data_IF_958067797324
#
_entry.id   IF_958067797324
#
_cell.length_a   1.000
_cell.length_b   1.000
_cell.length_c   1.000
_cell.angle_alpha   90.00
_cell.angle_beta   90.00
_cell.angle_gamma   90.00
#
_symmetry.space_group_name_H-M   'P 1'
#
loop_
_entity.id
_entity.type
_entity.pdbx_description
1 polymer ?
#
# COMPACT_ATOMS: atom_id res chain seq x y z
N UNK A 1 -1.50 -6.00 1.42
CA UNK A 1 -0.42 -6.62 0.57
C UNK A 1 -0.74 -6.95 -0.85
N UNK A 2 -1.71 -8.17 -0.87
CA UNK A 2 -2.35 -8.01 -2.29
C UNK A 2 -1.90 -7.12 -3.38
N UNK A 3 -1.86 -5.89 -3.06
CA UNK A 3 -1.85 -5.53 -4.11
C UNK A 3 -0.20 -5.38 -4.48
N UNK A 4 0.76 -5.29 -3.62
CA UNK A 4 2.01 -5.46 -4.18
C UNK A 4 2.11 -7.02 -4.96
N UNK A 5 2.17 -6.63 -6.05
CA UNK A 5 2.69 -7.50 -7.37
C UNK A 5 3.79 -8.94 -7.05
N UNK A 6 3.77 -10.11 -7.45
CA UNK A 6 4.91 -10.68 -7.73
C UNK A 6 5.93 -10.28 -8.63
N UNK A 7 7.06 -10.16 -8.36
CA UNK A 7 8.00 -9.37 -9.15
C UNK A 7 8.53 -10.26 -10.43
N UNK A 8 7.67 -11.83 -10.33
CA UNK A 8 7.90 -12.41 -11.25
C UNK A 8 7.19 -12.66 -12.26
N UNK A 9 5.52 -12.59 -11.73
CA UNK A 9 4.10 -12.13 -12.14
C UNK A 9 3.38 -13.15 -11.53
N UNK A 10 4.14 -14.59 -10.55
CA UNK A 10 3.58 -15.77 -10.66
C UNK A 10 2.61 -15.20 -9.17
N UNK A 11 1.56 -16.07 -8.79
CA UNK A 11 0.90 -16.16 -7.74
C UNK A 11 2.05 -15.72 -6.27
N UNK A 12 1.42 -15.65 -5.03
CA UNK A 12 1.93 -15.91 -3.91
C UNK A 12 2.09 -17.01 -3.55
N UNK A 13 2.73 -17.80 -3.01
CA UNK A 13 3.10 -18.64 -2.40
C UNK A 13 2.13 -18.85 -0.92
N UNK A 14 1.51 -20.06 -0.71
CA UNK A 14 0.52 -19.80 0.35
C UNK A 14 1.58 -20.23 1.81
N UNK A 15 2.30 -20.66 1.44
CA UNK A 15 3.30 -21.02 3.02
C UNK A 15 4.14 -19.92 3.23
N UNK A 16 4.43 -19.14 2.00
CA UNK A 16 5.71 -17.82 2.49
C UNK A 16 4.76 -17.08 1.15
N UNK A 17 3.98 -16.03 2.01
CA UNK A 17 3.63 -15.02 0.96
C UNK A 17 4.09 -13.84 0.95
N UNK A 18 5.51 -13.68 1.09
CA UNK A 18 5.75 -12.61 1.00
C UNK A 18 7.13 -12.19 0.33
N UNK A 19 7.71 -13.51 0.34
CA UNK A 19 9.20 -13.60 -0.54
C UNK A 19 8.80 -13.12 -2.03
N UNK A 20 9.66 -12.58 -2.63
CA UNK A 20 9.40 -12.50 -4.43
C UNK A 20 8.68 -11.18 -4.77
N UNK A 21 7.83 -10.51 -3.65
CA UNK A 21 7.00 -9.18 -3.94
C UNK A 21 7.62 -8.30 -4.10
N UNK A 22 6.38 -7.47 -4.84
CA UNK A 22 7.49 -5.87 -5.12
C UNK A 22 8.49 -5.34 -4.07
N UNK A 23 9.42 -4.74 -4.31
CA UNK A 23 10.74 -4.56 -3.02
C UNK A 23 10.00 -3.33 -1.92
N UNK A 24 8.66 -2.81 -2.80
CA UNK A 24 7.92 -1.55 -2.01
C UNK A 24 7.39 -2.43 -0.55
N UNK A 25 7.30 -3.12 -1.08
CA UNK A 25 6.08 -3.83 -0.09
C UNK A 25 7.32 -4.10 1.42
N UNK A 26 8.30 -4.73 0.90
CA UNK A 26 9.26 -4.94 2.60
C UNK A 26 9.66 -3.89 3.24
N UNK A 27 9.64 -2.25 1.96
CA UNK A 27 9.75 -1.31 2.67
C UNK A 27 8.71 -0.52 3.37
N UNK A 28 7.80 -1.22 3.42
CA UNK A 28 6.12 -0.15 3.32
C UNK A 28 5.67 -0.94 4.83
N UNK A 29 5.58 -2.28 4.54
CA UNK A 29 4.86 -2.95 5.31
C UNK A 29 5.77 -3.96 6.24
N UNK A 30 5.49 -4.37 7.86
CA UNK A 30 6.21 -5.04 8.40
C UNK A 30 5.34 -6.27 8.61
N UNK A 31 5.98 -7.58 8.80
CA UNK A 31 5.40 -8.72 8.82
C UNK A 31 5.02 -9.70 9.72
N UNK A 32 4.95 -10.94 10.13
CA UNK A 32 5.47 -11.68 11.41
C UNK A 32 6.38 -12.03 11.25
N UNK A 33 7.40 -12.37 11.84
CA UNK A 33 8.80 -12.71 11.57
C UNK A 33 9.68 -11.39 11.49
N UNK A 34 9.54 -10.39 11.17
CA UNK A 34 10.49 -9.10 11.16
C UNK A 34 10.94 -8.76 11.83
N UNK A 35 12.60 -8.30 11.86
CA UNK A 35 12.81 -7.49 12.96
C UNK A 35 12.73 -5.81 12.60
N UNK A 36 12.00 -5.35 13.43
CA UNK A 36 10.88 -3.71 12.93
C UNK A 36 10.87 -3.39 14.20
N UNK A 37 11.34 -1.88 14.95
CA UNK A 37 12.13 -1.42 14.11
C UNK A 37 13.55 -2.29 14.46
N UNK A 38 14.79 -1.92 13.90
CA UNK A 38 16.08 -2.65 13.85
C UNK A 38 16.46 -2.66 15.28
N UNK A 39 16.18 -2.08 16.17
CA UNK A 39 16.34 -1.99 17.73
C UNK A 39 15.87 -2.86 18.18
N UNK A 40 14.51 -3.59 18.02
CA UNK A 40 13.56 -4.43 18.43
C UNK A 40 14.12 -5.60 18.64
N UNK A 41 14.80 -6.26 19.75
CA UNK A 41 15.63 -7.47 20.58
C UNK A 41 14.94 -8.74 19.78
N UNK A 42 13.85 -8.61 19.43
CA UNK A 42 12.75 -9.77 18.78
C UNK A 42 12.17 -9.60 18.00
N UNK A 43 12.16 -10.51 17.05
CA UNK A 43 11.06 -10.42 15.73
C UNK A 43 9.89 -10.17 15.83
N UNK A 44 8.94 -10.02 15.05
CA UNK A 44 7.61 -9.62 15.14
C UNK A 44 6.86 -10.82 15.44
N UNK A 45 5.94 -10.88 16.46
CA UNK A 45 5.35 -12.40 16.63
C UNK A 45 3.50 -11.84 16.55
N UNK A 46 3.23 -11.90 15.13
CA UNK A 46 2.17 -11.42 15.07
C UNK A 46 1.04 -12.50 14.60
N UNK A 47 1.74 -14.15 14.81
CA UNK A 47 0.49 -15.39 14.71
C UNK A 47 -0.49 -15.03 16.34
N UNK A 48 -1.29 -15.70 16.13
CA UNK A 48 -2.68 -15.97 17.37
C UNK A 48 -1.65 -16.42 18.66
N UNK A 49 -1.45 -15.61 19.74
CA UNK A 49 -1.03 -15.69 20.60
C UNK A 49 0.21 -15.54 20.79
N UNK A 50 0.67 -14.64 19.86
CA UNK A 50 1.98 -13.86 20.00
C UNK A 50 2.05 -12.63 20.42
N UNK A 51 3.34 -12.33 20.89
CA UNK A 51 3.41 -11.02 21.78
C UNK A 51 3.06 -9.07 20.93
N UNK A 52 2.86 -9.44 19.94
CA UNK A 52 2.75 -8.52 18.77
C UNK A 52 1.28 -8.77 18.17
N UNK A 53 0.21 -9.79 18.33
CA UNK A 53 -1.08 -10.20 17.89
C UNK A 53 -2.24 -9.59 18.37
N UNK A 54 -3.47 -9.38 17.64
CA UNK A 54 -4.72 -9.54 18.79
C UNK A 54 -5.05 -10.61 19.77
N UNK A 55 -5.28 -10.29 21.20
CA UNK A 55 -6.06 -8.98 21.49
C UNK A 55 -4.85 -7.62 22.06
N UNK A 56 -3.88 -8.46 22.67
CA UNK A 56 -2.96 -7.28 22.95
C UNK A 56 -3.02 -5.87 22.58
N UNK A 57 -3.37 -5.07 23.89
CA UNK A 57 -3.44 -3.74 23.29
C UNK A 57 -2.72 -3.18 22.83
N UNK A 58 -3.09 -1.99 21.69
CA UNK A 58 -2.34 -1.55 20.63
C UNK A 58 -1.38 -2.62 19.66
N UNK A 59 -1.85 -3.75 19.41
CA UNK A 59 -1.62 -4.54 18.69
C UNK A 59 -2.39 -4.90 17.25
N UNK A 60 -2.21 -4.47 16.31
CA UNK A 60 -2.50 -4.57 14.96
C UNK A 60 -3.62 -5.30 14.85
N UNK A 61 -5.14 -5.01 14.37
CA UNK A 61 -6.39 -5.52 13.87
C UNK A 61 -6.02 -6.35 12.37
N UNK A 62 -4.93 -5.78 11.85
CA UNK A 62 -4.88 -6.61 10.14
C UNK A 62 -3.76 -7.77 10.17
N UNK A 63 -2.70 -7.68 11.09
CA UNK A 63 -1.82 -8.88 11.10
C UNK A 63 -0.43 -8.00 10.09
N UNK A 64 -0.64 -6.85 10.30
CA UNK A 64 0.68 -6.13 9.48
C UNK A 64 0.88 -4.86 10.60
N UNK A 65 2.21 -4.46 10.37
CA UNK A 65 2.76 -3.25 10.84
C UNK A 65 3.17 -2.62 9.94
N UNK A 66 3.04 -1.00 10.09
CA UNK A 66 3.85 0.05 9.29
C UNK A 66 5.33 0.09 9.50
N UNK A 67 6.27 -0.06 8.17
CA UNK A 67 7.39 0.57 8.17
C UNK A 67 7.49 1.93 7.65
N UNK A 68 7.45 2.49 6.98
CA UNK A 68 7.14 3.67 5.81
C UNK A 68 6.78 4.70 7.03
N UNK A 69 7.42 5.84 6.81
CA UNK A 69 7.61 6.85 7.72
C UNK A 69 8.26 6.33 9.59
N UNK A 70 8.65 5.16 9.63
CA UNK A 70 9.29 4.67 10.88
C UNK A 70 10.87 5.03 10.48
N UNK A 71 11.65 5.32 11.57
CA UNK A 71 13.32 5.20 11.51
C UNK A 71 13.47 3.99 11.81
N UNK A 72 14.16 2.70 10.62
CA UNK A 72 14.48 1.71 11.52
C UNK A 72 15.43 1.80 12.84
N UNK A 73 16.29 2.78 13.33
CA UNK A 73 16.82 2.75 14.22
C UNK A 73 16.29 3.84 15.21
N UNK A 74 14.83 3.76 15.45
CA UNK A 74 13.76 4.29 16.44
C UNK A 74 14.37 3.07 17.22
N UNK A 75 14.56 3.63 19.05
CA UNK A 75 14.73 2.86 20.11
C UNK A 75 13.02 2.74 20.64
N UNK A 76 12.34 1.97 20.56
CA UNK A 76 11.03 1.82 21.21
C UNK A 76 10.86 1.51 22.48
N UNK A 77 12.19 1.14 23.42
CA UNK A 77 12.14 0.85 24.50
C UNK A 77 12.94 2.18 25.54
N UNK A 78 12.85 3.05 25.02
CA UNK A 78 13.36 4.44 25.35
C UNK A 78 12.23 5.01 26.24
N UNK A 79 12.43 4.83 27.81
CA UNK A 79 11.57 5.21 28.65
C UNK A 79 11.37 7.39 28.71
N UNK A 80 12.07 7.24 27.97
CA UNK A 80 12.55 8.91 28.33
C UNK A 80 11.83 9.87 27.07
N UNK A 81 11.46 9.06 26.27
CA UNK A 81 10.87 9.38 24.67
C UNK A 81 12.36 10.04 24.14
N UNK A 82 13.66 9.71 24.47
CA UNK A 82 15.05 10.29 23.57
C UNK A 82 15.48 9.39 22.92
N UNK A 83 14.67 8.26 22.25
CA UNK A 83 14.48 7.22 21.03
C UNK A 83 13.83 7.79 20.04
N UNK A 84 13.38 8.80 19.88
CA UNK A 84 12.73 9.50 18.84
C UNK A 84 13.32 9.85 17.55
N UNK A 85 12.86 9.89 16.57
CA UNK A 85 13.62 10.70 15.42
C UNK A 85 12.90 11.99 14.74
N UNK A 86 13.56 12.99 14.70
CA UNK A 86 13.23 13.74 13.54
C UNK A 86 12.42 13.34 12.03
N UNK A 87 11.43 13.23 11.61
CA UNK A 87 11.08 12.96 10.70
C UNK A 87 10.60 14.15 9.41
N UNK A 88 10.89 14.20 8.45
CA UNK A 88 10.27 14.90 7.92
C UNK A 88 9.29 14.11 6.80
N UNK A 89 8.29 15.33 6.48
CA UNK A 89 6.96 15.15 5.97
C UNK A 89 7.52 15.47 4.20
N UNK A 90 6.88 14.47 3.68
CA UNK A 90 7.12 14.55 2.08
C UNK A 90 5.42 15.38 1.76
N UNK A 91 5.47 16.37 1.16
CA UNK A 91 4.07 17.23 1.00
C UNK A 91 3.99 16.51 -0.56
N UNK A 92 4.74 16.30 -1.53
CA UNK A 92 5.17 16.26 -2.84
C UNK A 92 6.22 15.67 -3.56
N UNK A 93 6.34 14.65 -4.38
CA UNK A 93 7.60 13.92 -4.60
C UNK A 93 6.71 13.51 -6.36
N UNK A 94 7.82 13.11 -6.60
CA UNK A 94 7.93 12.82 -8.57
C UNK A 94 6.97 11.58 -8.51
N UNK A 95 7.26 10.69 -7.68
CA UNK A 95 6.06 9.11 -7.92
C UNK A 95 4.67 10.13 -8.62
N UNK A 96 4.49 11.04 -7.32
CA UNK A 96 2.85 11.15 -7.20
C UNK A 96 2.79 12.35 -8.55
N UNK A 97 4.15 13.26 -9.04
CA UNK A 97 3.59 13.92 -10.30
C UNK A 97 3.62 12.98 -11.59
N UNK A 98 4.34 11.86 -11.80
CA UNK A 98 4.53 10.87 -12.95
C UNK A 98 3.19 10.23 -12.87
N UNK A 99 2.43 10.28 -11.54
CA UNK A 99 1.00 9.11 -11.81
C UNK A 99 -0.14 9.99 -12.32
N UNK A 100 0.03 11.76 -11.86
CA UNK A 100 -1.00 11.95 -12.39
C UNK A 100 -1.07 12.59 -13.49
N UNK A 101 0.50 12.71 -14.14
CA UNK A 101 0.29 12.83 -15.28
C UNK A 101 -0.26 11.78 -16.23
N UNK A 102 0.58 10.57 -15.96
CA UNK A 102 -0.01 9.29 -16.48
C UNK A 102 -1.70 8.83 -16.39
N UNK A 103 -2.29 9.80 -15.20
CA UNK A 103 -4.02 9.33 -15.11
C UNK A 103 -4.55 10.58 -16.28
N UNK A 104 -3.76 12.14 -16.37
CA UNK A 104 -4.26 13.16 -17.03
C UNK A 104 -4.27 12.49 -18.48
N UNK A 105 -2.92 12.17 -19.09
CA UNK A 105 -2.54 11.73 -20.92
C UNK A 105 -3.61 10.72 -21.14
N UNK A 106 -3.50 9.45 -19.71
CA UNK A 106 -4.42 8.22 -20.17
C UNK A 106 -5.57 8.82 -20.45
N UNK A 107 -6.51 9.95 -19.42
CA UNK A 107 -7.67 10.11 -19.96
C UNK A 107 -7.68 11.04 -21.16
N UNK A 108 -7.09 11.85 -21.00
CA UNK A 108 -7.46 12.89 -22.69
C UNK A 108 -7.12 11.98 -23.95
N UNK A 109 -6.33 10.73 -23.71
CA UNK A 109 -6.06 9.80 -25.41
C UNK A 109 -7.05 8.60 -24.99
N UNK A 110 -7.73 8.57 -24.06
CA UNK A 110 -8.35 6.72 -24.30
C UNK A 110 -7.43 5.53 -23.93
N UNK A 111 -6.51 5.85 -24.37
CA UNK A 111 -4.66 4.84 -24.63
C UNK A 111 -4.01 5.04 -23.87
N UNK A 112 -3.01 4.18 -23.44
CA UNK A 112 -2.14 4.52 -22.73
C UNK A 112 -0.83 4.43 -23.55
N UNK A 113 -0.53 4.36 -24.64
CA UNK A 113 0.39 4.30 -25.56
C UNK A 113 0.67 5.81 -26.21
N UNK A 114 -0.82 6.60 -26.83
CA UNK A 114 -1.00 7.70 -27.16
C UNK A 114 -0.23 8.78 -26.71
N UNK A 115 0.35 10.02 -26.91
CA UNK A 115 1.49 10.76 -27.12
C UNK A 115 1.68 11.91 -28.81
N UNK A 116 1.57 12.90 -28.32
CA UNK A 116 1.50 14.23 -29.51
C UNK A 116 3.22 15.19 -29.27
N UNK A 117 2.79 15.94 -30.10
CA UNK A 117 4.05 17.23 -29.75
C UNK A 117 3.93 17.54 -28.54
N UNK A 118 3.21 18.05 -27.89
CA UNK A 118 3.32 18.61 -26.55
C UNK A 118 3.25 17.53 -25.27
N UNK A 119 2.21 16.66 -25.41
CA UNK A 119 2.96 15.12 -24.63
C UNK A 119 3.32 14.53 -24.99
N UNK A 120 4.77 14.54 -24.66
CA UNK A 120 6.05 13.65 -26.01
C UNK A 120 6.49 12.17 -24.69
N UNK A 121 5.37 12.17 -23.14
CA UNK A 121 5.32 10.98 -22.81
C UNK A 121 4.06 10.40 -22.80
N UNK A 122 4.08 9.33 -23.14
CA UNK A 122 2.31 8.51 -22.62
C UNK A 122 2.65 8.31 -21.60
N UNK A 123 1.10 7.53 -21.46
CA UNK A 123 0.78 6.98 -19.83
C UNK A 123 1.37 6.26 -19.24
N UNK A 124 1.78 4.96 -20.06
CA UNK A 124 2.46 4.17 -19.62
C UNK A 124 4.22 4.00 -19.74
N UNK A 125 4.76 5.15 -20.45
CA UNK A 125 5.86 5.46 -20.59
C UNK A 125 6.28 6.20 -18.74
N UNK A 126 5.12 7.11 -18.12
CA UNK A 126 5.44 7.72 -17.11
C UNK A 126 5.45 6.64 -15.98
N UNK A 127 4.32 5.86 -16.02
CA UNK A 127 3.80 4.56 -14.92
C UNK A 127 5.23 3.55 -14.81
N UNK A 128 5.98 3.64 -16.09
CA UNK A 128 6.82 2.62 -16.27
C UNK A 128 8.61 3.44 -15.81
N UNK A 129 8.34 4.85 -15.61
CA UNK A 129 9.25 5.21 -15.16
C UNK A 129 9.44 5.21 -13.54
N UNK A 130 8.26 4.64 -13.02
CA UNK A 130 8.39 4.30 -11.61
C UNK A 130 8.73 2.95 -11.38
N UNK A 131 7.92 2.07 -12.13
CA UNK A 131 8.64 0.72 -12.09
C UNK A 131 10.20 0.23 -12.26
N UNK A 132 10.57 1.02 -13.01
CA UNK A 132 12.12 1.07 -13.53
C UNK A 132 12.89 1.73 -12.56
N UNK A 133 13.08 2.28 -11.65
CA UNK A 133 13.47 2.91 -10.60
C UNK A 133 13.88 2.22 -10.12
N UNK A 134 15.61 2.56 -9.81
CA UNK A 134 16.61 1.58 -8.78
C UNK A 134 16.04 1.11 -7.72
N UNK A 135 15.77 0.40 -6.94
CA UNK A 135 15.64 -0.53 -6.11
C UNK A 135 13.96 -1.14 -5.51
N UNK A 136 13.30 -0.33 -6.81
CA UNK A 136 11.81 -0.90 -7.19
C UNK A 136 11.96 -1.80 -8.66
N UNK A 137 12.15 -1.86 -9.78
CA UNK A 137 13.14 -2.31 -10.36
C UNK A 137 12.23 -3.93 -10.78
N UNK A 138 10.62 -3.33 -10.70
CA UNK A 138 9.24 -4.04 -10.98
C UNK A 138 9.09 -4.27 -12.56
N UNK A 139 8.59 -5.45 -13.45
CA UNK A 139 8.47 -5.16 -14.20
C UNK A 139 7.63 -4.36 -15.23
N UNK A 140 8.06 -3.57 -16.52
CA UNK A 140 7.29 -2.77 -17.37
C UNK A 140 5.95 -3.28 -17.39
N UNK A 141 5.02 -2.24 -17.53
CA UNK A 141 3.66 -2.26 -18.59
C UNK A 141 3.97 -2.63 -19.80
N UNK A 142 3.55 -3.60 -20.66
CA UNK A 142 3.79 -3.78 -21.86
C UNK A 142 3.09 -2.53 -22.60
N UNK A 143 3.68 -2.83 -23.80
CA UNK A 143 2.89 -1.91 -24.77
C UNK A 143 1.88 -2.59 -25.54
N UNK A 144 0.81 -2.24 -25.79
CA UNK A 144 -0.28 -2.72 -26.79
C UNK A 144 -1.49 -2.93 -26.09
N UNK A 145 -1.15 -2.55 -24.41
CA UNK A 145 -2.54 -2.89 -22.95
C UNK A 145 -3.85 -2.29 -23.45
N UNK A 146 -4.51 -3.15 -23.51
CA UNK A 146 -5.96 -2.33 -23.42
C UNK A 146 -6.69 -1.63 -22.63
N UNK A 147 -7.13 -0.70 -22.78
CA UNK A 147 -7.40 0.84 -22.17
C UNK A 147 -8.43 0.66 -20.14
N UNK A 148 -8.84 -0.99 -20.57
CA UNK A 148 -9.65 -1.62 -19.13
C UNK A 148 -8.05 -1.87 -18.16
N UNK A 149 -7.60 -2.51 -19.00
CA UNK A 149 -6.20 -2.87 -18.15
C UNK A 149 -5.63 -2.56 -17.91
N UNK A 150 -4.95 -1.42 -18.71
CA UNK A 150 -4.30 -0.26 -18.31
C UNK A 150 -4.95 0.45 -16.88
N UNK A 151 -5.89 0.87 -17.12
CA UNK A 151 -6.89 1.72 -15.88
C UNK A 151 -7.04 0.65 -14.11
N UNK A 152 -6.97 -0.29 -15.20
CA UNK A 152 -6.68 -1.74 -13.80
C UNK A 152 -5.49 -1.28 -13.25
N UNK A 153 -4.42 -1.85 -14.02
CA UNK A 153 -3.21 -1.96 -13.38
C UNK A 153 -2.93 -0.52 -12.96
N UNK A 154 -3.00 0.77 -13.53
CA UNK A 154 -2.39 2.07 -13.11
C UNK A 154 -3.06 2.10 -11.68
N UNK A 155 -4.58 1.83 -11.40
CA UNK A 155 -4.84 2.46 -10.00
C UNK A 155 -4.58 1.51 -8.80
N UNK A 156 -3.91 0.22 -9.44
CA UNK A 156 -2.92 -0.45 -8.73
C UNK A 156 -1.95 -0.18 -7.81
N UNK A 157 -0.79 0.27 -9.05
CA UNK A 157 0.23 0.77 -9.49
C UNK A 157 0.20 2.19 -8.11
N UNK A 158 -0.59 3.41 -8.75
CA UNK A 158 -0.78 4.11 -7.42
C UNK A 158 -1.41 4.09 -6.42
N UNK A 159 -2.09 3.08 -5.71
CA UNK A 159 -2.44 2.15 -4.13
C UNK A 159 -0.70 2.28 -3.62
N UNK A 160 0.02 1.33 -4.34
CA UNK A 160 1.43 0.74 -4.00
C UNK A 160 2.14 1.78 -3.88
N UNK A 161 2.57 2.55 -5.01
CA UNK A 161 3.54 4.13 -5.24
C UNK A 161 3.02 4.78 -4.13
N UNK A 162 2.04 4.96 -3.73
CA UNK A 162 1.49 6.31 -2.92
C UNK A 162 0.88 5.77 -1.60
N UNK A 163 1.26 4.53 -1.27
CA UNK A 163 0.74 3.47 0.45
C UNK A 163 1.26 4.86 1.40
N UNK A 164 0.02 4.88 2.02
CA UNK A 164 0.06 5.16 3.43
C UNK A 164 0.45 6.79 3.57
N UNK A 165 0.47 7.53 1.85
CA UNK A 165 0.65 9.14 1.88
C UNK A 165 -0.62 9.46 1.70
N UNK A 166 -1.73 9.34 2.24
CA UNK A 166 -3.21 9.74 1.71
C UNK A 166 -3.82 9.93 1.25
N UNK A 167 -3.50 9.27 -0.16
CA UNK A 167 -4.26 9.62 -1.43
C UNK A 167 -5.46 8.72 -1.90
N UNK A 168 -5.22 7.39 -1.10
CA UNK A 168 -6.10 6.35 -1.04
C UNK A 168 -7.42 6.66 -0.99
N UNK A 169 -8.00 7.53 -0.24
CA UNK A 169 -8.87 8.25 0.36
C UNK A 169 -9.36 8.82 -0.87
N UNK A 170 -8.75 9.63 -1.45
CA UNK A 170 -9.04 10.65 -2.49
C UNK A 170 -9.60 10.29 -3.57
N UNK A 171 -8.50 9.11 -3.92
CA UNK A 171 -8.31 8.08 -5.21
C UNK A 171 -9.76 7.68 -5.46
N UNK A 172 -10.31 6.64 -4.45
CA UNK A 172 -11.78 5.66 -4.42
C UNK A 172 -12.32 6.88 -4.64
N UNK A 173 -12.88 8.18 -4.09
CA UNK A 173 -13.66 8.96 -4.10
C UNK A 173 -13.73 9.66 -5.16
N UNK A 174 -13.13 10.65 -5.82
CA UNK A 174 -12.72 10.87 -6.93
C UNK A 174 -12.59 10.10 -8.40
N UNK A 175 -12.63 8.75 -8.67
CA UNK A 175 -13.16 7.70 -9.47
C UNK A 175 -14.31 6.77 -9.02
N UNK A 176 -15.22 7.58 -7.98
CA UNK A 176 -16.87 6.57 -7.53
C UNK A 176 -16.17 5.14 -7.46
N UNK A 177 -15.09 4.89 -7.26
CA UNK A 177 -14.72 2.93 -6.50
C UNK A 177 -15.07 3.17 -5.14
N UNK A 178 -16.09 3.64 -4.44
CA UNK A 178 -16.40 3.22 -3.52
C UNK A 178 -17.15 2.06 -2.84
N UNK A 179 -17.24 1.74 -1.94
CA UNK A 179 -18.74 0.37 -1.56
C UNK A 179 -17.59 -0.33 -1.40
N UNK A 180 -16.74 -0.28 -0.33
CA UNK A 180 -15.68 -1.23 0.37
C UNK A 180 -16.82 -1.73 1.51
N UNK A 181 -17.58 -2.81 1.07
CA UNK A 181 -18.38 -3.67 1.99
C UNK A 181 -17.79 -4.49 2.90
N UNK A 182 -16.37 -4.70 2.61
CA UNK A 182 -15.46 -5.56 3.63
C UNK A 182 -14.28 -5.02 3.28
N UNK A 183 -13.10 -5.89 4.46
CA UNK A 183 -11.66 -5.54 4.41
C UNK A 183 -11.26 -6.95 5.23
N UNK A 184 -10.28 -7.55 4.31
CA UNK A 184 -9.43 -8.27 4.59
C UNK A 184 -8.08 -8.55 5.66
N UNK A 185 -8.37 -8.91 6.54
CA UNK A 185 -6.47 -9.19 7.21
C UNK A 185 -6.06 -10.49 7.53
N UNK A 186 -4.96 -10.89 7.65
CA UNK A 186 -4.29 -11.73 7.73
C UNK A 186 -4.59 -12.40 9.31
N UNK A 187 -4.66 -13.94 9.26
CA UNK A 187 -4.78 -14.35 10.56
C UNK A 187 -3.79 -15.32 10.74
N UNK A 188 -2.57 -15.61 11.27
CA UNK A 188 -1.72 -16.10 11.43
C UNK A 188 -1.84 -17.25 12.43
N UNK A 189 -1.23 -18.38 12.47
CA UNK A 189 -1.39 -19.45 13.04
C UNK A 189 0.08 -20.11 13.08
N UNK A 190 0.62 -20.41 14.38
CA UNK A 190 1.78 -20.53 14.53
C UNK A 190 1.41 -22.14 14.62
N UNK A 191 1.79 -23.15 13.56
CA UNK A 191 1.53 -24.79 13.85
C UNK A 191 2.66 -25.69 14.77
N UNK A 192 2.68 -26.42 15.25
CA UNK A 192 3.44 -27.54 15.32
C UNK A 192 4.97 -27.67 15.66
N UNK A 193 5.03 -28.00 14.38
CA UNK A 193 5.93 -28.00 13.19
C UNK A 193 6.74 -26.50 13.32
N UNK A 194 6.53 -25.38 13.93
CA UNK A 194 7.02 -24.12 13.87
C UNK A 194 6.99 -23.65 12.46
N UNK A 195 6.60 -23.92 11.59
CA UNK A 195 5.62 -24.15 10.41
C UNK A 195 4.41 -22.41 10.73
N UNK A 196 4.48 -21.80 9.52
CA UNK A 196 2.72 -20.67 9.67
C UNK A 196 1.91 -21.18 8.53
N UNK A 197 0.72 -20.90 9.07
CA UNK A 197 -0.39 -20.71 8.07
C UNK A 197 -1.09 -19.63 8.06
N UNK A 198 -1.73 -19.39 6.96
CA UNK A 198 -1.72 -17.78 6.25
C UNK A 198 -3.52 -18.23 6.02
N UNK A 199 -4.13 -17.18 7.02
CA UNK A 199 -6.05 -17.58 6.09
C UNK A 199 -6.12 -15.84 6.87
N UNK A 200 -7.40 -15.81 5.51
CA UNK A 200 -8.07 -14.44 5.64
C UNK A 200 -9.22 -14.12 6.72
N UNK A 201 -9.50 -13.43 6.95
CA UNK A 201 -10.59 -13.04 8.07
C UNK A 201 -11.12 -11.60 7.75
N UNK A 202 -12.34 -11.97 6.58
CA UNK A 202 -13.11 -10.34 6.35
C UNK A 202 -14.20 -9.93 7.22
N UNK A 203 -13.91 -8.95 7.69
CA UNK A 203 -14.56 -7.60 8.35
C UNK A 203 -15.44 -6.83 7.61
N UNK A 204 -16.86 -6.86 7.45
CA UNK A 204 -17.74 -5.72 6.76
C UNK A 204 -17.99 -4.64 7.41
N UNK A 205 -17.76 -3.73 6.45
CA UNK A 205 -17.32 -2.36 6.45
C UNK A 205 -18.74 -1.61 6.01
N UNK A 206 -19.37 -0.27 6.77
CA UNK A 206 -20.31 0.37 6.09
C UNK A 206 -20.09 1.19 4.84
N UNK A 207 -20.68 1.10 3.52
CA UNK A 207 -20.74 1.90 2.93
C UNK A 207 -22.01 2.60 2.30
N UNK A 208 -22.11 3.97 2.05
CA UNK A 208 -23.12 4.35 1.79
C UNK A 208 -22.38 5.67 0.42
N UNK A 209 -23.08 6.11 -0.30
CA UNK A 209 -22.63 6.47 -1.62
C UNK A 209 -22.93 8.40 -1.11
N UNK A 210 -23.59 8.75 0.04
CA UNK A 210 -22.79 10.17 0.73
C UNK A 210 -21.81 10.02 1.13
N UNK A 211 -21.12 9.08 1.72
CA UNK A 211 -19.35 8.73 1.79
C UNK A 211 -18.30 9.34 0.83
N UNK A 212 -19.04 9.36 -0.14
CA UNK A 212 -17.85 9.89 -1.87
C UNK A 212 -17.66 11.65 -1.42
N UNK A 213 -18.99 12.18 -0.36
CA UNK A 213 -18.88 13.37 -0.02
C UNK A 213 -18.06 13.70 1.45
N UNK A 214 -17.83 14.81 1.98
CA UNK A 214 -17.63 14.91 3.30
C UNK A 214 -19.05 15.62 3.59
N UNK A 215 -19.62 15.50 4.98
CA UNK A 215 -20.23 16.26 5.48
C UNK A 215 -20.56 17.43 5.70
N UNK A 216 -21.53 18.04 5.76
CA UNK A 216 -21.46 19.73 5.99
C UNK A 216 -21.16 19.55 7.82
N UNK A 217 -19.75 20.18 8.29
CA UNK A 217 -19.88 20.33 9.98
C UNK A 217 -21.50 20.64 10.46
N UNK A 218 -22.06 20.08 11.11
CA UNK A 218 -23.28 20.44 11.77
C UNK A 218 -23.05 22.06 12.50
N UNK A 219 -21.96 22.84 13.05
CA UNK A 219 -21.75 24.04 13.26
C UNK A 219 -21.89 25.00 12.25
N UNK A 220 -21.74 24.30 10.99
CA UNK A 220 -22.26 25.30 9.72
C UNK A 220 -23.56 25.35 9.49
N UNK A 221 -24.35 23.99 9.66
CA UNK A 221 -25.54 24.01 9.00
C UNK A 221 -26.63 24.48 10.45
N UNK A 222 -26.02 25.10 11.53
CA UNK A 222 -26.84 25.86 12.24
C UNK A 222 -26.44 27.51 12.30
N UNK A 223 -25.98 27.78 11.51
CA UNK A 223 -25.48 29.15 11.36
C UNK A 223 -27.18 29.53 9.99
#
# INVERSE_FOLDING_TARGET
VDAYEMKNGSEPNSKDPYTGRDPRFAMTIAVNGDKWPNTNPNPLEIYVGGRNASPIPYATPTGYYLKKYVDGSTDISASTGSGGKVHSWVTFRLGEFLLNYAEATFKYFGEADNKDGELTMSAREAVNKIRKRTGVDMPEFPEGMSSDNFWKRYKNERMVELAFEGHRFWDVRRWKEGGFKSLDRVVITKNSDDSFTYTRNTKSLVWDDKMYFYPIPDSELRK
#
